data_IF_842983549325
#
_entry.id   IF_842983549325
#
_cell.length_a   1.000
_cell.length_b   1.000
_cell.length_c   1.000
_cell.angle_alpha   90.00
_cell.angle_beta   90.00
_cell.angle_gamma   90.00
#
_symmetry.space_group_name_H-M   'P 1'
#
loop_
_entity.id
_entity.type
_entity.pdbx_description
1 polymer ?
#
# COMPACT_ATOMS: atom_id res chain seq x y z
N UNK A 1 9.11 6.75 -26.11
CA UNK A 1 7.52 6.37 -26.02
C UNK A 1 7.29 6.24 -24.15
N UNK A 2 6.85 6.17 -23.30
CA UNK A 2 6.55 5.33 -22.08
C UNK A 2 5.68 4.07 -22.11
N UNK A 3 6.03 3.40 -21.93
CA UNK A 3 4.74 2.28 -21.48
C UNK A 3 3.34 2.38 -21.11
N UNK A 4 2.39 2.46 -21.35
CA UNK A 4 1.18 2.91 -20.81
C UNK A 4 1.02 1.60 -19.58
N UNK A 5 0.78 1.97 -18.16
CA UNK A 5 0.52 0.94 -18.01
C UNK A 5 -0.88 0.36 -17.81
N UNK A 6 -1.59 -0.49 -17.97
CA UNK A 6 -2.53 -1.13 -18.48
C UNK A 6 -3.00 -0.87 -17.28
N UNK A 7 -3.98 -0.62 -16.94
CA UNK A 7 -5.14 -0.74 -15.49
C UNK A 7 -5.78 -1.89 -15.94
N UNK A 8 -5.80 -2.88 -14.90
CA UNK A 8 -6.32 -4.26 -14.95
C UNK A 8 -7.79 -4.08 -14.81
N UNK A 9 -8.37 -4.86 -15.41
CA UNK A 9 -10.24 -5.11 -15.58
C UNK A 9 -10.97 -5.14 -14.73
N UNK A 10 -10.35 -5.43 -13.47
CA UNK A 10 -10.77 -5.97 -12.01
C UNK A 10 -10.90 -5.16 -10.88
N UNK A 11 -9.70 -3.68 -11.85
CA UNK A 11 -9.64 -2.68 -10.43
C UNK A 11 -10.97 -1.37 -10.69
N UNK A 12 -11.68 -2.16 -10.36
CA UNK A 12 -13.42 -1.53 -10.70
C UNK A 12 -13.80 -0.64 -9.09
N UNK A 13 -14.74 0.00 -9.38
CA UNK A 13 -15.47 0.84 -7.65
C UNK A 13 -16.13 -0.08 -7.30
N UNK A 14 -16.54 -1.64 -7.77
CA UNK A 14 -17.02 -2.46 -6.63
C UNK A 14 -15.87 -3.39 -5.94
N UNK A 15 -15.16 -4.01 -6.78
CA UNK A 15 -13.67 -4.33 -6.12
C UNK A 15 -13.43 -3.27 -5.36
N UNK A 16 -13.08 -1.73 -5.19
CA UNK A 16 -12.51 -1.18 -4.28
C UNK A 16 -13.73 -0.55 -3.38
N UNK A 17 -14.93 -0.99 -3.37
CA UNK A 17 -15.99 -0.89 -2.70
C UNK A 17 -15.98 -1.84 -1.58
N UNK A 18 -15.65 -2.99 -2.09
CA UNK A 18 -15.81 -4.38 -1.33
C UNK A 18 -14.35 -4.50 -0.08
N UNK A 19 -13.31 -3.75 -0.58
CA UNK A 19 -12.14 -3.45 -0.14
C UNK A 19 -12.35 -2.67 1.22
N UNK A 20 -12.92 -1.14 0.67
CA UNK A 20 -13.40 -0.25 1.90
C UNK A 20 -14.23 -0.85 2.85
N UNK A 21 -15.11 -1.24 2.25
CA UNK A 21 -16.04 -2.40 3.14
C UNK A 21 -15.31 -3.19 4.30
N UNK A 22 -14.34 -3.85 3.87
CA UNK A 22 -13.98 -4.67 4.74
C UNK A 22 -12.98 -4.11 5.79
N UNK A 23 -12.14 -2.91 5.21
CA UNK A 23 -11.42 -1.90 6.46
C UNK A 23 -12.19 -1.46 7.48
N UNK A 24 -13.44 -0.99 6.71
CA UNK A 24 -14.14 0.20 7.46
C UNK A 24 -15.39 -0.95 8.14
N UNK A 25 -15.27 -2.02 8.31
CA UNK A 25 -16.42 -2.93 8.99
C UNK A 25 -17.98 -2.07 8.88
N UNK A 26 -18.62 -1.39 7.69
CA UNK A 26 -19.43 -0.98 7.64
C UNK A 26 -19.63 -0.46 5.74
N UNK A 27 -20.97 -0.34 5.34
CA UNK A 27 -21.67 -0.32 3.97
C UNK A 27 -20.50 0.25 2.96
N UNK A 28 -19.68 0.36 2.12
CA UNK A 28 -19.75 1.52 1.52
C UNK A 28 -20.10 1.53 -0.28
N UNK A 29 -20.51 2.99 -0.15
CA UNK A 29 -20.29 2.94 -2.00
C UNK A 29 -19.71 3.69 -2.73
N UNK A 30 -19.08 3.94 -3.32
CA UNK A 30 -18.05 4.41 -4.29
C UNK A 30 -18.64 5.20 -5.20
N UNK A 31 -18.64 6.21 -4.87
CA UNK A 31 -19.57 8.11 -6.14
C UNK A 31 -18.73 8.14 -6.91
N UNK A 32 -16.93 8.13 -7.11
CA UNK A 32 -15.94 8.67 -7.70
C UNK A 32 -14.65 7.54 -7.32
N UNK A 33 -13.91 7.81 -8.57
CA UNK A 33 -12.88 6.77 -8.56
C UNK A 33 -11.76 7.09 -9.53
N UNK A 34 -10.38 7.58 -9.18
CA UNK A 34 -9.49 8.04 -10.12
C UNK A 34 -8.37 7.24 -10.22
N UNK A 35 -7.88 6.49 -11.00
CA UNK A 35 -6.51 5.89 -10.92
C UNK A 35 -4.98 6.76 -11.82
N UNK A 36 -4.30 7.14 -11.46
CA UNK A 36 -3.32 7.19 -11.71
C UNK A 36 -2.04 6.69 -11.59
N UNK A 37 -1.15 6.89 -12.31
CA UNK A 37 0.30 6.15 -12.82
C UNK A 37 1.30 7.39 -12.65
N UNK A 38 1.31 8.10 -11.00
CA UNK A 38 2.40 9.20 -11.14
C UNK A 38 3.68 8.42 -10.81
N UNK A 39 4.32 7.31 -10.34
CA UNK A 39 5.12 7.33 -10.20
C UNK A 39 6.39 6.93 -11.31
N UNK A 40 7.39 7.87 -10.52
CA UNK A 40 9.00 8.21 -12.07
C UNK A 40 9.38 7.06 -12.06
N UNK A 41 9.79 6.70 -13.75
CA UNK A 41 10.28 5.91 -14.36
C UNK A 41 11.18 5.56 -13.83
N UNK A 42 11.61 3.71 -13.35
CA UNK A 42 12.95 3.94 -13.00
C UNK A 42 13.11 3.62 -11.37
N UNK A 43 11.83 4.42 -10.53
CA UNK A 43 11.40 4.57 -9.24
C UNK A 43 11.25 2.91 -8.63
N UNK A 44 10.37 1.67 -9.77
CA UNK A 44 9.81 0.57 -9.50
C UNK A 44 10.57 -0.42 -10.25
N UNK A 45 11.28 -1.52 -10.81
CA UNK A 45 11.66 -2.66 -11.37
C UNK A 45 10.89 -3.71 -11.27
N UNK A 46 10.21 -4.09 -10.55
CA UNK A 46 9.69 -5.08 -9.60
C UNK A 46 7.75 -5.40 -10.08
N UNK A 47 7.17 -3.90 -9.57
CA UNK A 47 5.82 -3.99 -9.56
C UNK A 47 5.44 -3.13 -10.72
N UNK A 48 4.17 -2.59 -11.17
CA UNK A 48 3.64 -1.44 -11.51
C UNK A 48 3.15 -0.91 -10.16
N UNK A 49 3.20 0.25 -10.10
CA UNK A 49 2.41 1.11 -8.75
C UNK A 49 1.64 1.94 -9.41
N UNK A 50 0.29 2.02 -9.19
CA UNK A 50 -0.80 2.82 -9.22
C UNK A 50 -1.40 4.07 -7.64
N UNK A 51 -1.70 4.61 -8.03
CA UNK A 51 -2.45 5.46 -6.76
C UNK A 51 -3.94 5.46 -7.57
N UNK A 52 -4.85 4.94 -6.31
CA UNK A 52 -6.54 5.15 -6.49
C UNK A 52 -6.88 6.45 -5.84
N UNK A 53 -7.13 6.97 -6.45
CA UNK A 53 -8.33 8.44 -5.27
C UNK A 53 -9.77 7.60 -5.36
N UNK A 54 -10.27 7.82 -4.06
CA UNK A 54 -11.90 7.05 -4.51
C UNK A 54 -12.49 8.04 -2.98
N UNK A 55 -13.67 8.57 -4.01
CA UNK A 55 -15.18 8.97 -2.94
C UNK A 55 -16.03 8.00 -2.99
N UNK A 56 -16.32 7.80 -1.56
CA UNK A 56 -17.39 7.20 -1.43
C UNK A 56 -18.66 7.60 0.13
N UNK A 57 -19.60 6.81 0.27
CA UNK A 57 -20.72 7.23 1.15
C UNK A 57 -20.53 5.82 2.05
N UNK A 58 -20.61 6.20 3.26
CA UNK A 58 -20.63 4.72 4.41
C UNK A 58 -21.87 5.09 4.91
N UNK A 59 -22.49 3.95 5.18
CA UNK A 59 -23.84 3.58 5.72
C UNK A 59 -24.95 4.27 5.13
N UNK A 60 -24.55 4.86 3.98
CA UNK A 60 -26.07 5.78 3.53
C UNK A 60 -25.60 6.68 3.63
N UNK A 61 -24.90 7.27 4.71
CA UNK A 61 -25.17 8.49 5.27
C UNK A 61 -24.78 9.79 4.49
N UNK A 62 -25.54 10.74 4.94
CA UNK A 62 -25.12 12.01 4.32
C UNK A 62 -23.76 12.74 4.96
N UNK A 63 -22.95 12.74 3.66
CA UNK A 63 -21.25 12.88 3.23
C UNK A 63 -20.31 12.33 3.02
N UNK A 64 -19.62 13.08 2.00
CA UNK A 64 -18.45 12.33 1.37
C UNK A 64 -17.63 11.94 1.86
N UNK A 65 -16.93 10.99 2.06
CA UNK A 65 -15.59 10.81 2.62
C UNK A 65 -14.89 10.26 1.18
N UNK A 66 -12.97 10.87 1.12
CA UNK A 66 -12.43 10.37 -0.29
C UNK A 66 -10.65 9.90 0.93
N UNK A 67 -10.80 8.85 0.19
CA UNK A 67 -9.40 8.39 0.53
C UNK A 67 -8.55 8.33 -0.87
N UNK A 68 -7.26 7.52 -0.61
CA UNK A 68 -6.15 7.67 -1.87
C UNK A 68 -5.32 6.12 -1.48
N UNK A 69 -5.21 5.24 -1.98
CA UNK A 69 -4.59 4.02 -2.12
C UNK A 69 -3.69 3.98 -2.70
N UNK A 70 -2.53 3.06 -2.34
CA UNK A 70 -1.49 2.85 -3.52
C UNK A 70 -1.27 1.44 -3.32
N UNK A 71 -1.57 1.01 -4.97
CA UNK A 71 -1.85 -0.66 -5.39
C UNK A 71 -0.30 -0.84 -6.22
N UNK A 72 0.48 -1.56 -5.61
CA UNK A 72 1.48 -2.68 -6.22
C UNK A 72 0.91 -3.89 -7.39
N UNK A 73 0.99 -3.34 -8.06
CA UNK A 73 0.38 -4.76 -9.46
C UNK A 73 1.33 -5.10 -10.43
N UNK A 74 1.60 -6.61 -10.49
CA UNK A 74 2.26 -7.47 -11.13
C UNK A 74 2.84 -6.91 -12.53
N UNK A 75 3.98 -6.30 -12.99
CA UNK A 75 4.24 -6.33 -14.49
C UNK A 75 3.33 -7.24 -15.14
N UNK A 76 3.15 -7.02 -16.61
CA UNK A 76 2.91 -7.95 -17.55
C UNK A 76 4.16 -7.68 -18.73
N UNK A 77 4.51 -8.78 -19.05
CA UNK A 77 5.58 -9.06 -20.36
C UNK A 77 6.86 -9.20 -19.98
N UNK A 78 7.86 -8.97 -21.07
CA UNK A 78 9.42 -8.92 -20.51
C UNK A 78 9.84 -9.68 -19.51
N UNK A 79 10.31 -9.59 -18.30
CA UNK A 79 10.76 -10.73 -17.11
C UNK A 79 9.40 -10.70 -16.16
N UNK A 80 8.32 -10.71 -16.23
CA UNK A 80 7.20 -10.64 -15.60
C UNK A 80 6.59 -11.62 -14.70
N UNK A 81 7.00 -12.93 -15.83
CA UNK A 81 6.95 -14.65 -15.49
C UNK A 81 8.43 -14.89 -14.63
N UNK A 82 9.65 -14.11 -14.62
CA UNK A 82 10.72 -14.54 -13.78
C UNK A 82 10.18 -13.53 -12.29
N UNK A 83 9.79 -12.49 -12.42
CA UNK A 83 9.82 -11.64 -11.22
C UNK A 83 8.55 -12.31 -10.69
N UNK A 84 7.61 -12.92 -11.16
CA UNK A 84 6.66 -13.73 -10.32
C UNK A 84 7.13 -15.01 -9.89
N UNK A 85 7.73 -15.84 -10.37
CA UNK A 85 8.74 -16.96 -9.86
C UNK A 85 9.72 -16.36 -8.61
N UNK A 86 10.02 -15.25 -8.77
CA UNK A 86 10.69 -14.88 -7.51
C UNK A 86 9.91 -14.44 -6.06
N UNK A 87 8.68 -14.77 -6.01
CA UNK A 87 7.78 -14.75 -5.05
C UNK A 87 7.88 -13.53 -4.26
N UNK A 88 8.53 -12.42 -4.46
CA UNK A 88 8.68 -11.15 -4.47
C UNK A 88 7.12 -10.12 -3.75
N UNK A 89 6.24 -10.39 -4.49
CA UNK A 89 4.84 -9.35 -4.12
C UNK A 89 4.56 -10.49 -3.22
N UNK A 90 4.13 -11.70 -3.17
CA UNK A 90 3.60 -12.70 -2.04
C UNK A 90 4.53 -12.87 -0.87
N UNK A 91 6.11 -12.35 -0.77
CA UNK A 91 6.30 -12.20 0.88
C UNK A 91 5.89 -10.70 0.58
N UNK A 92 5.72 -9.94 0.16
CA UNK A 92 5.15 -8.34 0.94
C UNK A 92 3.61 -8.28 1.00
N UNK A 93 2.70 -9.46 0.59
CA UNK A 93 1.99 -9.61 1.21
C UNK A 93 1.51 -10.37 2.53
N UNK A 94 2.65 -11.13 2.72
CA UNK A 94 2.41 -11.99 4.16
C UNK A 94 3.41 -10.87 5.10
N UNK A 95 4.27 -10.14 5.12
CA UNK A 95 4.85 -9.02 5.48
C UNK A 95 3.50 -8.21 6.29
N UNK A 96 2.48 -7.79 5.16
CA UNK A 96 1.64 -6.88 5.15
C UNK A 96 0.62 -7.48 6.14
N UNK A 97 -0.11 -8.81 5.94
CA UNK A 97 -1.09 -9.20 6.15
C UNK A 97 -0.68 -9.96 7.45
N UNK A 98 0.32 -10.70 7.54
CA UNK A 98 0.57 -11.68 8.76
C UNK A 98 1.75 -11.27 9.72
N UNK A 99 2.83 -10.51 9.62
CA UNK A 99 3.82 -10.17 9.87
C UNK A 99 3.62 -8.98 10.79
N UNK A 100 3.09 -7.57 9.66
CA UNK A 100 3.13 -6.08 10.79
C UNK A 100 2.07 -6.47 11.93
N UNK A 101 0.67 -6.44 11.67
CA UNK A 101 -0.31 -7.07 12.97
C UNK A 101 0.37 -8.50 14.12
N UNK A 102 1.06 -8.85 13.59
CA UNK A 102 1.86 -9.48 14.97
C UNK A 102 2.98 -8.82 15.59
N UNK A 103 3.17 -7.62 14.64
CA UNK A 103 4.74 -7.04 15.41
C UNK A 103 3.94 -5.72 15.94
N UNK A 104 2.65 -5.28 15.62
CA UNK A 104 1.77 -4.53 16.70
C UNK A 104 1.50 -5.20 17.77
N UNK A 105 0.43 -6.57 17.84
CA UNK A 105 0.40 -7.30 18.62
C UNK A 105 1.53 -7.34 19.86
N UNK A 106 2.27 -7.38 19.35
CA UNK A 106 3.08 -7.58 20.90
C UNK A 106 4.10 -6.38 20.77
N UNK A 107 3.65 -5.41 20.25
CA UNK A 107 4.75 -4.42 20.82
C UNK A 107 4.32 -3.88 22.08
N UNK A 108 4.96 -2.43 22.85
CA UNK A 108 4.85 -1.92 24.11
C UNK A 108 3.50 -1.02 23.65
N UNK A 109 3.08 -0.78 22.03
CA UNK A 109 2.56 0.42 22.05
C UNK A 109 0.85 0.55 22.03
N UNK A 110 0.49 -0.58 22.83
CA UNK A 110 -0.90 -0.31 23.05
C UNK A 110 -1.77 -0.83 21.87
N UNK A 111 -0.99 -1.53 20.68
CA UNK A 111 -1.78 -1.97 19.55
C UNK A 111 -1.75 -0.79 18.14
N UNK A 112 -1.07 0.51 18.59
CA UNK A 112 -0.59 1.25 17.47
C UNK A 112 0.49 0.75 16.57
N UNK A 113 -0.10 1.08 15.83
CA UNK A 113 1.10 0.90 13.95
C UNK A 113 1.83 1.78 13.89
N UNK A 114 3.64 1.66 14.47
CA UNK A 114 4.28 2.42 14.37
C UNK A 114 5.73 1.86 13.28
N UNK A 115 4.98 1.07 12.77
CA UNK A 115 6.02 0.04 11.61
C UNK A 115 5.73 0.36 10.24
N UNK A 116 4.43 0.29 9.66
CA UNK A 116 4.27 0.80 8.82
C UNK A 116 2.76 1.65 8.10
N UNK A 117 2.47 2.09 6.96
CA UNK A 117 1.67 2.33 6.50
C UNK A 117 -0.05 1.80 7.09
N UNK A 118 -0.83 1.73 6.65
CA UNK A 118 -2.31 0.98 6.84
C UNK A 118 -1.99 -0.08 5.46
N UNK A 119 -2.19 -1.42 5.45
CA UNK A 119 -2.61 -1.99 5.03
C UNK A 119 -4.21 -2.52 4.58
N UNK A 120 -4.57 -3.05 3.27
CA UNK A 120 -5.96 -3.19 3.09
C UNK A 120 -6.57 -5.02 2.28
N UNK A 121 -7.25 -5.31 3.03
CA UNK A 121 -7.42 -7.02 2.89
C UNK A 121 -9.14 -7.45 2.78
N UNK A 122 -9.15 -8.44 2.31
CA UNK A 122 -8.57 -9.16 1.30
C UNK A 122 -7.70 -8.79 -0.13
N UNK A 123 -6.94 -9.15 -0.85
CA UNK A 123 -6.33 -8.90 -2.00
C UNK A 123 -7.16 -8.83 -3.15
N UNK A 124 -7.43 -7.82 -3.72
CA UNK A 124 -8.51 -7.60 -4.82
C UNK A 124 -8.02 -8.93 -5.70
N UNK A 125 -6.76 -8.94 -6.07
CA UNK A 125 -6.29 -10.28 -6.67
C UNK A 125 -5.25 -10.43 -6.68
N UNK A 126 -4.87 -11.65 -7.59
CA UNK A 126 -3.33 -12.11 -7.56
C UNK A 126 -2.77 -11.59 -7.61
N UNK A 127 -1.41 -11.64 -6.75
CA UNK A 127 -0.59 -10.82 -6.56
C UNK A 127 0.01 -9.08 -6.41
N UNK A 128 -1.46 -9.06 -5.05
CA UNK A 128 -1.84 -7.52 -5.55
C UNK A 128 -1.37 -7.03 -3.93
N UNK A 129 -1.13 -5.69 -3.87
CA UNK A 129 -0.73 -5.32 -2.14
C UNK A 129 -1.20 -3.67 -2.43
N UNK A 130 -2.30 -3.64 -1.58
CA UNK A 130 -3.15 -2.53 -1.28
C UNK A 130 -2.45 -1.66 0.02
N UNK A 131 -2.13 -0.63 -0.13
CA UNK A 131 -1.62 0.18 0.82
C UNK A 131 -2.32 1.44 1.25
N UNK A 132 -2.48 2.51 2.63
CA UNK A 132 -2.63 3.80 2.35
C UNK A 132 -1.57 4.45 1.82
N UNK A 133 -2.19 5.15 1.03
CA UNK A 133 -1.62 6.51 0.38
C UNK A 133 -0.59 7.33 1.63
N UNK A 134 0.51 7.40 1.91
CA UNK A 134 0.84 8.48 3.10
C UNK A 134 1.26 9.56 2.60
N UNK A 135 1.37 9.88 1.17
CA UNK A 135 1.42 11.71 0.89
C UNK A 135 0.26 12.21 1.08
N UNK A 136 -1.33 11.44 1.36
CA UNK A 136 -2.24 12.27 2.16
C UNK A 136 -1.90 12.68 3.75
N UNK A 137 -0.87 12.06 3.87
CA UNK A 137 -0.23 12.79 5.28
C UNK A 137 0.82 13.58 5.48
N UNK A 138 1.52 13.82 3.98
CA UNK A 138 2.88 15.38 3.86
C UNK A 138 4.22 14.14 3.50
N UNK A 139 3.78 12.63 3.53
CA UNK A 139 5.44 11.94 3.55
C UNK A 139 5.54 12.11 1.97
N UNK A 140 6.82 12.36 2.01
CA UNK A 140 7.14 12.35 0.47
C UNK A 140 8.64 11.00 0.40
N UNK A 141 8.51 11.43 -1.38
CA UNK A 141 9.89 9.98 -1.49
C UNK A 141 11.31 10.85 -1.11
N UNK A 142 11.86 10.11 -0.63
CA UNK A 142 13.47 10.66 -0.37
C UNK A 142 14.46 10.66 -1.56
N UNK A 143 14.81 11.40 -1.72
CA UNK A 143 15.90 11.09 -3.13
C UNK A 143 17.33 10.29 -2.60
N UNK A 144 16.56 9.24 -3.25
CA UNK A 144 17.93 7.83 -3.29
C UNK A 144 19.45 8.33 -3.57
N UNK A 145 19.29 9.89 -4.33
CA UNK A 145 20.77 9.86 -4.46
C UNK A 145 21.61 10.87 -3.18
N UNK A 146 20.73 11.54 -2.86
CA UNK A 146 20.99 12.19 -1.53
C UNK A 146 21.12 11.40 -0.30
N UNK A 147 22.20 11.61 0.48
CA UNK A 147 22.09 11.21 1.70
C UNK A 147 21.29 11.57 3.04
N UNK A 148 20.82 10.77 3.62
CA UNK A 148 20.09 10.93 5.12
C UNK A 148 20.36 12.38 5.61
N UNK A 149 19.69 13.43 6.24
CA UNK A 149 20.18 13.95 7.17
C UNK A 149 20.24 13.43 8.52
N UNK A 150 20.87 14.24 9.77
CA UNK A 150 20.77 13.87 11.37
C UNK A 150 19.40 13.09 11.58
N UNK A 151 18.33 13.74 11.61
CA UNK A 151 16.94 13.87 11.65
C UNK A 151 16.17 12.69 11.14
N UNK A 152 16.23 12.93 9.70
CA UNK A 152 15.65 11.38 8.80
C UNK A 152 16.66 10.25 9.19
N UNK A 153 18.07 9.95 9.55
CA UNK A 153 19.24 8.87 10.28
C UNK A 153 18.07 8.14 11.52
N UNK A 154 18.05 9.66 12.37
CA UNK A 154 17.45 9.03 14.04
C UNK A 154 16.18 8.59 13.61
N UNK A 155 15.33 9.04 12.76
CA UNK A 155 14.15 8.09 12.69
C UNK A 155 14.20 7.12 11.69
N UNK A 156 14.77 6.16 10.56
CA UNK A 156 15.38 5.23 10.45
C UNK A 156 15.79 4.09 11.39
N UNK A 157 17.02 5.17 12.36
CA UNK A 157 17.40 3.64 13.12
C UNK A 157 16.64 3.76 14.26
N UNK A 158 15.32 4.28 14.57
CA UNK A 158 14.52 4.10 15.78
C UNK A 158 13.36 2.94 15.14
N UNK A 159 12.68 2.86 13.70
CA UNK A 159 12.16 2.77 13.16
C UNK A 159 13.07 0.82 12.88
N UNK A 160 14.28 0.91 12.44
CA UNK A 160 14.92 -0.51 12.50
C UNK A 160 14.58 -1.21 13.41
N UNK A 161 15.24 -0.68 14.46
CA UNK A 161 15.31 -1.19 16.12
C UNK A 161 14.10 -0.91 16.93
N UNK A 162 12.71 -0.38 16.25
CA UNK A 162 11.58 -0.90 16.52
C UNK A 162 11.39 -2.40 15.99
N UNK A 163 11.71 -3.05 14.56
CA UNK A 163 11.15 -3.62 14.06
C UNK A 163 12.43 -4.99 14.44
N UNK A 164 13.88 -4.43 14.76
CA UNK A 164 14.01 -5.76 15.56
C UNK A 164 13.68 -6.36 16.57
N UNK A 165 13.97 -5.01 17.94
CA UNK A 165 13.17 -5.24 18.78
C UNK A 165 11.51 -6.24 18.92
N UNK A 166 10.91 -5.89 17.82
CA UNK A 166 10.30 -6.73 18.22
C UNK A 166 10.01 -8.12 17.90
N UNK A 167 10.68 -8.55 16.35
CA UNK A 167 10.90 -9.99 15.79
C UNK A 167 11.80 -10.63 16.42
N UNK A 168 12.53 -10.18 17.58
CA UNK A 168 13.46 -11.14 18.40
C UNK A 168 12.21 -12.05 19.27
N UNK A 169 11.34 -11.66 19.66
CA UNK A 169 10.05 -12.20 20.38
C UNK A 169 9.71 -13.73 19.98
#
# INVERSE_FOLDING_TARGET
MGEIIKIPDWLTKETIGGLLKEKLKSDVTVCDMTVKCDIPKGSNNVCDVVRVSVTYLVDNKPGYTTTSLIMKIPKTGGMSEYILKLGVIKQEQDMFRLVIPRLVAISSDAGENHFTCDSYWPSPAFNVVVLEDLSARGFVMANRQALLNYEEAVLVLKTVARFHAASYK
#
